data_IF_207804390458
#
_entry.id   IF_207804390458
#
_cell.length_a   1.000
_cell.length_b   1.000
_cell.length_c   1.000
_cell.angle_alpha   90.00
_cell.angle_beta   90.00
_cell.angle_gamma   90.00
#
_symmetry.space_group_name_H-M   'P 1'
#
loop_
_entity.id
_entity.type
_entity.pdbx_description
1 polymer ?
#
# COMPACT_ATOMS: atom_id res chain seq x y z
N UNK A 1 6.49 45.38 15.40
CA UNK A 1 7.19 44.47 15.40
C UNK A 1 6.87 44.14 16.94
N UNK A 2 6.80 42.70 16.79
CA UNK A 2 6.35 41.99 17.84
C UNK A 2 7.05 40.58 18.33
N UNK A 3 7.75 40.05 19.07
CA UNK A 3 8.71 39.25 19.71
C UNK A 3 8.18 37.70 19.59
N UNK A 4 9.02 36.95 18.58
CA UNK A 4 8.65 35.41 18.49
C UNK A 4 8.42 34.81 19.75
N UNK A 5 7.60 34.08 19.74
CA UNK A 5 7.65 33.47 21.14
C UNK A 5 8.40 32.22 21.12
N UNK A 6 9.66 32.16 21.62
CA UNK A 6 10.03 30.83 21.43
C UNK A 6 9.64 29.52 22.24
N UNK A 7 8.86 28.65 21.32
CA UNK A 7 7.94 27.19 22.15
C UNK A 7 9.73 26.87 22.54
N UNK A 8 9.95 26.81 23.74
CA UNK A 8 10.63 26.05 24.63
C UNK A 8 10.58 24.34 24.31
N UNK A 9 11.54 23.71 22.71
CA UNK A 9 11.33 22.22 22.86
C UNK A 9 11.96 21.89 24.04
N UNK A 10 11.23 20.76 24.34
CA UNK A 10 11.48 19.87 25.67
C UNK A 10 12.62 19.34 24.55
N UNK A 11 14.33 19.00 25.71
CA UNK A 11 15.34 18.56 25.34
C UNK A 11 14.90 16.74 24.95
N UNK A 12 15.82 16.52 23.41
CA UNK A 12 15.69 15.96 23.05
C UNK A 12 16.47 14.17 23.58
N UNK A 13 16.15 14.37 24.75
CA UNK A 13 16.54 13.01 25.76
C UNK A 13 15.77 12.41 26.66
N UNK A 14 14.48 13.18 26.55
CA UNK A 14 13.61 12.44 27.99
C UNK A 14 12.77 11.64 27.49
N UNK A 15 12.44 11.70 26.09
CA UNK A 15 11.31 10.95 25.38
C UNK A 15 11.94 8.84 25.76
N UNK A 16 10.94 8.69 26.04
CA UNK A 16 10.39 6.99 26.27
C UNK A 16 11.57 5.98 25.75
N UNK A 17 12.53 5.52 26.23
CA UNK A 17 13.54 5.07 25.19
C UNK A 17 13.17 3.89 24.88
N UNK A 18 12.76 3.88 23.33
CA UNK A 18 12.06 2.68 22.73
C UNK A 18 13.02 1.86 22.58
N UNK A 19 12.47 0.15 23.15
CA UNK A 19 13.55 -0.22 23.36
C UNK A 19 13.35 -1.37 21.78
N UNK A 20 15.04 -1.03 20.82
CA UNK A 20 14.94 -2.06 19.79
C UNK A 20 14.87 -3.20 19.80
N UNK A 21 15.71 -3.59 21.19
CA UNK A 21 15.17 -5.13 21.36
C UNK A 21 14.03 -5.80 21.29
N UNK A 22 13.05 -5.30 22.22
CA UNK A 22 11.85 -5.73 22.24
C UNK A 22 11.04 -5.44 21.22
N UNK A 23 11.19 -4.97 20.24
CA UNK A 23 10.43 -4.53 18.99
C UNK A 23 10.99 -5.62 18.17
N UNK A 24 12.40 -5.10 18.16
CA UNK A 24 13.26 -6.83 17.50
C UNK A 24 12.44 -8.23 17.71
N UNK A 25 12.38 -8.30 18.62
CA UNK A 25 11.46 -9.70 19.20
C UNK A 25 10.15 -9.30 18.60
N UNK A 26 9.16 -8.51 18.49
CA UNK A 26 8.07 -8.60 17.99
C UNK A 26 8.14 -8.62 16.49
N UNK A 27 8.63 -7.07 15.62
CA UNK A 27 8.33 -7.06 14.36
C UNK A 27 9.43 -6.89 13.70
N UNK A 28 10.47 -7.41 13.82
CA UNK A 28 11.65 -7.55 13.11
C UNK A 28 11.51 -8.88 12.33
N UNK A 29 12.23 -8.91 11.08
CA UNK A 29 12.00 -9.72 9.95
C UNK A 29 13.53 -10.76 10.67
N UNK A 30 14.22 -10.65 11.61
CA UNK A 30 15.38 -11.04 11.55
C UNK A 30 15.70 -11.32 13.11
N UNK A 31 16.31 -12.00 13.37
CA UNK A 31 17.30 -12.05 15.07
C UNK A 31 17.28 -10.76 15.66
N UNK A 32 18.28 -10.39 15.06
CA UNK A 32 18.62 -9.09 15.47
C UNK A 32 19.07 -7.92 14.40
N UNK A 33 18.64 -7.06 14.62
CA UNK A 33 18.47 -5.80 13.93
C UNK A 33 20.02 -5.32 13.55
N UNK A 34 20.26 -4.94 12.18
CA UNK A 34 21.65 -4.82 12.20
C UNK A 34 21.94 -2.97 12.47
N UNK A 35 23.65 -2.12 13.13
CA UNK A 35 23.33 -1.30 13.62
C UNK A 35 22.55 -0.42 12.83
N UNK A 36 22.29 0.02 11.05
CA UNK A 36 21.86 0.82 10.45
C UNK A 36 20.06 0.74 10.58
N UNK A 37 19.75 -0.54 10.55
CA UNK A 37 18.42 -0.90 10.88
C UNK A 37 17.97 0.26 12.55
N UNK A 38 18.57 -0.78 13.37
CA UNK A 38 18.31 -0.29 14.71
C UNK A 38 17.76 1.39 14.56
N UNK A 39 19.13 2.17 13.78
CA UNK A 39 19.02 3.65 14.34
C UNK A 39 17.43 4.22 13.29
N UNK A 40 17.47 3.26 12.13
CA UNK A 40 15.89 4.04 12.00
C UNK A 40 15.11 3.21 12.11
N UNK A 41 14.99 2.52 12.74
CA UNK A 41 13.45 2.29 13.43
C UNK A 41 13.65 2.74 14.64
N UNK A 42 14.62 2.91 15.60
CA UNK A 42 14.23 3.62 16.90
C UNK A 42 13.67 5.38 16.05
N UNK A 43 14.20 5.93 14.93
CA UNK A 43 14.24 6.87 14.99
C UNK A 43 12.84 7.40 14.08
N UNK A 44 11.97 6.73 12.92
CA UNK A 44 11.03 5.75 12.98
C UNK A 44 9.77 5.81 13.73
N UNK A 45 9.68 4.90 14.43
CA UNK A 45 9.16 4.85 15.87
C UNK A 45 8.94 5.80 16.37
N UNK A 46 9.61 6.65 16.83
CA UNK A 46 9.67 8.39 17.66
C UNK A 46 9.16 9.13 16.93
N UNK A 47 9.36 9.29 15.58
CA UNK A 47 9.21 10.74 14.62
C UNK A 47 6.95 9.89 14.22
N UNK A 48 6.77 8.59 14.48
CA UNK A 48 5.72 8.20 13.93
C UNK A 48 4.91 8.39 14.98
N UNK A 49 5.04 7.66 16.67
CA UNK A 49 4.80 7.97 17.11
C UNK A 49 4.13 9.36 18.08
N UNK A 50 4.66 9.98 17.70
CA UNK A 50 4.78 12.03 17.88
C UNK A 50 3.88 12.17 16.21
N UNK A 51 3.50 11.40 15.79
CA UNK A 51 2.33 11.58 14.49
C UNK A 51 3.14 12.71 13.27
N UNK A 52 4.49 12.58 13.59
CA UNK A 52 5.75 13.84 12.75
C UNK A 52 5.65 12.74 11.53
N UNK A 53 7.00 13.21 10.65
CA UNK A 53 7.59 12.85 9.69
C UNK A 53 8.99 11.96 9.61
N UNK A 54 9.74 11.32 9.08
CA UNK A 54 10.90 10.71 9.33
C UNK A 54 11.64 11.04 7.13
N UNK A 55 12.24 11.50 7.39
CA UNK A 55 13.19 11.13 5.83
C UNK A 55 14.33 10.38 6.28
N UNK A 56 14.72 8.96 6.22
CA UNK A 56 15.94 8.44 6.00
C UNK A 56 16.27 8.47 4.97
N UNK A 57 17.75 8.64 4.78
CA UNK A 57 18.63 8.44 3.82
C UNK A 57 19.31 7.16 4.62
N UNK A 58 19.71 6.43 4.05
CA UNK A 58 20.61 4.96 4.15
C UNK A 58 21.10 4.33 2.32
N UNK A 59 22.14 3.77 2.76
CA UNK A 59 22.58 3.20 1.75
C UNK A 59 21.76 1.95 1.27
N UNK A 60 21.81 1.47 0.05
CA UNK A 60 21.13 0.22 0.19
C UNK A 60 21.54 -0.72 0.16
N UNK A 61 21.15 -2.08 0.59
CA UNK A 61 21.29 -3.14 1.49
C UNK A 61 21.81 -2.97 2.71
N UNK A 62 21.24 -2.33 3.34
CA UNK A 62 20.85 -2.66 4.88
C UNK A 62 20.25 -2.73 5.79
N UNK A 63 18.79 -2.97 4.36
CA UNK A 63 17.39 -3.50 5.08
C UNK A 63 16.62 -2.35 5.12
N UNK A 64 16.31 -1.44 5.07
CA UNK A 64 15.21 -0.09 4.77
C UNK A 64 14.18 -0.39 4.59
N UNK A 65 13.48 -1.33 4.26
CA UNK A 65 12.69 -1.94 4.13
C UNK A 65 11.59 -2.92 5.24
N UNK A 66 12.79 -3.18 5.28
CA UNK A 66 12.56 -4.29 6.74
C UNK A 66 12.45 -3.23 8.44
N UNK A 67 13.08 -2.46 8.48
CA UNK A 67 13.23 -1.30 9.63
C UNK A 67 12.44 -0.05 9.44
N UNK A 68 11.75 0.14 7.97
CA UNK A 68 10.64 1.29 8.39
C UNK A 68 9.40 0.48 8.39
N UNK A 69 9.03 -1.18 8.14
CA UNK A 69 8.09 -1.43 8.12
C UNK A 69 7.81 -1.92 9.69
N UNK A 70 9.13 -2.77 10.58
CA UNK A 70 9.09 -3.14 11.50
C UNK A 70 8.26 -1.59 12.71
N UNK A 71 8.86 -0.44 12.46
CA UNK A 71 8.98 0.95 13.00
C UNK A 71 7.08 0.93 12.62
N UNK A 72 6.77 1.05 11.48
CA UNK A 72 5.56 1.25 10.79
C UNK A 72 4.31 0.58 11.42
N UNK A 73 4.58 -0.69 12.03
CA UNK A 73 4.12 -2.03 12.17
C UNK A 73 4.01 -1.99 13.71
N UNK A 74 4.62 -1.68 14.83
CA UNK A 74 5.04 -1.31 16.00
C UNK A 74 3.99 -0.08 16.46
N UNK A 75 4.28 1.21 15.62
CA UNK A 75 3.52 2.40 15.92
C UNK A 75 1.84 2.17 15.90
N UNK A 76 1.46 1.20 14.45
CA UNK A 76 -0.11 1.07 13.78
C UNK A 76 -0.51 -0.04 15.17
N UNK A 77 -0.05 -1.14 15.44
CA UNK A 77 0.02 -2.03 16.75
C UNK A 77 -0.89 -1.50 17.85
N UNK A 78 -0.08 -0.07 18.62
CA UNK A 78 -0.20 0.56 19.45
C UNK A 78 -1.30 1.70 19.91
N UNK A 79 -1.99 1.84 18.28
CA UNK A 79 -2.83 3.16 18.05
C UNK A 79 -4.25 2.15 18.50
N UNK A 80 -5.19 3.13 19.21
CA UNK A 80 -6.46 2.35 19.76
C UNK A 80 -7.16 2.36 18.94
N UNK A 81 -7.13 3.24 17.85
CA UNK A 81 -8.21 3.00 16.19
C UNK A 81 -7.29 2.11 15.34
N UNK A 82 -7.95 1.51 14.61
CA UNK A 82 -7.05 0.62 13.15
C UNK A 82 -6.36 1.96 12.83
N UNK A 83 -5.26 1.59 12.41
CA UNK A 83 -4.25 2.16 11.38
C UNK A 83 -3.70 1.25 10.43
N UNK A 84 -4.06 1.67 9.17
CA UNK A 84 -3.56 0.78 8.05
C UNK A 84 -2.11 1.61 7.51
N UNK A 85 -1.32 0.50 7.63
CA UNK A 85 0.10 0.96 6.64
C UNK A 85 0.16 0.73 5.64
N UNK A 86 0.56 1.90 4.80
CA UNK A 86 0.67 1.94 3.42
C UNK A 86 1.72 2.46 3.00
N UNK A 87 2.27 0.73 2.70
CA UNK A 87 3.95 1.03 1.57
C UNK A 87 3.65 1.13 0.77
N UNK A 88 4.05 1.97 0.07
CA UNK A 88 4.25 2.80 -1.60
C UNK A 88 5.42 2.42 -2.10
N UNK A 89 5.45 1.93 -3.44
CA UNK A 89 6.65 1.31 -4.35
C UNK A 89 6.14 1.63 -5.52
N UNK A 90 6.92 1.50 -6.55
CA UNK A 90 6.58 1.34 -8.25
C UNK A 90 6.59 0.25 -8.37
N UNK A 91 7.86 -0.86 -7.93
CA UNK A 91 8.26 -2.08 -8.57
C UNK A 91 7.62 -3.50 -7.94
N UNK A 92 7.01 -4.08 -9.16
CA UNK A 92 6.30 -5.32 -8.39
C UNK A 92 7.81 -6.29 -7.49
N UNK A 93 9.16 -6.15 -8.08
CA UNK A 93 9.78 -6.91 -7.48
C UNK A 93 10.06 -6.59 -5.52
N UNK A 94 9.72 -5.23 -5.73
CA UNK A 94 10.00 -4.33 -4.06
C UNK A 94 8.37 -5.02 -3.37
N UNK A 95 7.29 -5.27 -3.88
CA UNK A 95 6.09 -5.54 -3.57
C UNK A 95 6.44 -7.10 -2.82
N UNK A 96 7.22 -7.94 -3.69
CA UNK A 96 7.73 -9.32 -3.54
C UNK A 96 8.20 -8.77 -2.18
N UNK A 97 9.34 -8.03 -1.79
CA UNK A 97 9.82 -8.00 -0.83
C UNK A 97 9.71 -7.35 0.08
N UNK A 98 9.02 -6.56 0.24
CA UNK A 98 7.61 -6.29 1.59
C UNK A 98 6.62 -7.52 1.96
N UNK A 99 6.20 -8.40 1.04
CA UNK A 99 5.59 -9.12 1.43
C UNK A 99 6.22 -10.62 2.18
N UNK A 100 6.99 -10.87 1.75
CA UNK A 100 8.17 -11.88 2.16
C UNK A 100 8.74 -11.05 3.45
N UNK A 101 9.08 -9.94 3.72
CA UNK A 101 9.80 -9.20 5.41
C UNK A 101 8.17 -9.89 6.33
N UNK A 102 7.14 -9.45 5.79
CA UNK A 102 5.95 -9.67 6.58
C UNK A 102 6.20 -11.18 7.01
N UNK A 103 5.80 -11.94 5.65
CA UNK A 103 6.17 -13.66 6.42
C UNK A 103 6.92 -13.74 7.23
N UNK A 104 8.40 -13.21 6.98
CA UNK A 104 9.47 -13.52 7.81
C UNK A 104 9.57 -12.98 9.51
N UNK A 105 8.34 -11.64 9.43
CA UNK A 105 7.93 -11.02 10.90
C UNK A 105 6.99 -12.23 11.19
N UNK A 106 6.33 -12.67 10.47
CA UNK A 106 5.12 -13.36 10.63
C UNK A 106 5.18 -14.71 11.85
N UNK A 107 6.52 -15.31 10.67
CA UNK A 107 6.86 -16.49 11.35
C UNK A 107 7.76 -16.63 12.94
N UNK A 108 8.04 -15.40 13.62
CA UNK A 108 8.82 -14.90 14.53
C UNK A 108 8.11 -14.62 15.58
N UNK A 109 6.70 -14.25 15.25
CA UNK A 109 5.27 -14.02 16.21
C UNK A 109 5.39 -15.24 16.95
N UNK A 110 5.39 -14.58 18.13
CA UNK A 110 4.93 -16.13 19.33
C UNK A 110 4.16 -15.42 20.49
N UNK A 111 3.48 -16.23 20.88
CA UNK A 111 2.42 -16.15 22.11
C UNK A 111 1.05 -15.85 21.27
N UNK A 112 0.11 -14.88 22.36
CA UNK A 112 -0.88 -14.66 21.77
C UNK A 112 -1.11 -13.07 20.82
N UNK A 113 -0.11 -12.94 20.30
CA UNK A 113 0.17 -12.01 18.92
C UNK A 113 -0.65 -12.16 17.51
N UNK A 114 -1.64 -11.68 17.30
CA UNK A 114 -2.15 -11.50 15.67
C UNK A 114 -1.12 -11.47 14.64
N UNK A 115 -1.03 -12.18 13.58
CA UNK A 115 -0.13 -12.42 12.57
C UNK A 115 -0.64 -10.60 12.26
N UNK A 116 0.75 -10.30 11.45
CA UNK A 116 0.40 -9.07 10.05
C UNK A 116 -0.51 -9.56 9.02
N UNK A 117 -1.34 -8.93 8.74
CA UNK A 117 -1.96 -9.09 7.22
C UNK A 117 -1.84 -8.20 5.99
N UNK A 118 -1.53 -8.33 5.31
CA UNK A 118 -0.81 -7.52 4.33
C UNK A 118 -1.56 -7.76 2.61
N UNK A 119 -2.31 -6.76 2.18
CA UNK A 119 -3.13 -6.99 0.84
C UNK A 119 -2.20 -6.30 0.19
N UNK A 120 -1.63 -6.76 -1.00
CA UNK A 120 -0.64 -6.31 -2.22
C UNK A 120 -1.56 -5.90 -3.55
N UNK A 121 -1.62 -4.70 -3.67
CA UNK A 121 -2.41 -3.90 -5.26
C UNK A 121 -1.46 -3.58 -6.27
N UNK A 122 -1.73 -3.99 -7.56
CA UNK A 122 -1.25 -3.05 -8.70
C UNK A 122 -2.54 -2.71 -9.32
N UNK A 123 -2.07 -1.86 -10.57
CA UNK A 123 -3.30 -1.74 -11.27
C UNK A 123 -4.04 -2.43 -11.72
N UNK A 124 -5.29 -2.01 -11.94
CA UNK A 124 -6.73 -2.75 -12.44
C UNK A 124 -6.24 -3.55 -13.74
N UNK A 125 -6.04 -3.20 -14.53
CA UNK A 125 -5.64 -3.60 -16.16
C UNK A 125 -4.45 -4.78 -15.79
N UNK A 126 -3.87 -5.07 -14.73
CA UNK A 126 -2.61 -6.44 -14.28
C UNK A 126 -3.58 -7.00 -13.47
N UNK A 127 -4.54 -6.53 -12.81
CA UNK A 127 -5.59 -7.34 -11.41
C UNK A 127 -6.83 -8.03 -12.83
N UNK A 128 -7.33 -7.72 -13.19
CA UNK A 128 -8.90 -7.90 -14.00
C UNK A 128 -8.14 -8.92 -15.32
N UNK A 129 -8.77 -10.00 -15.09
CA UNK A 129 -8.48 -11.05 -16.44
C UNK A 129 -9.25 -10.53 -17.42
N UNK A 130 -10.64 -9.69 -16.93
CA UNK A 130 -11.09 -9.25 -18.57
C UNK A 130 -11.46 -7.60 -18.17
N UNK A 131 -11.19 -6.83 -18.57
CA UNK A 131 -11.73 -5.34 -18.91
C UNK A 131 -12.34 -4.90 -20.38
N UNK A 132 -13.60 -4.98 -20.43
CA UNK A 132 -13.99 -4.13 -21.66
C UNK A 132 -13.00 -2.75 -22.06
N UNK A 133 -12.48 -3.06 -23.38
CA UNK A 133 -12.20 -1.74 -23.39
C UNK A 133 -12.88 -0.37 -23.79
N UNK A 134 -14.00 -0.49 -24.16
CA UNK A 134 -15.15 0.47 -24.59
C UNK A 134 -15.63 0.88 -23.38
N UNK A 135 -16.22 -0.20 -22.53
CA UNK A 135 -17.00 0.36 -21.40
C UNK A 135 -16.26 0.79 -20.40
N UNK A 136 -14.94 0.02 -20.13
CA UNK A 136 -14.25 -0.29 -18.80
C UNK A 136 -14.71 -1.12 -18.25
N UNK A 137 -15.87 -2.02 -18.09
CA UNK A 137 -16.67 -2.91 -17.16
C UNK A 137 -15.72 -3.67 -17.14
N UNK A 138 -15.39 -4.46 -15.97
CA UNK A 138 -15.32 -5.39 -15.63
C UNK A 138 -15.70 -6.91 -16.11
N UNK A 139 -15.55 -7.79 -16.00
CA UNK A 139 -15.75 -9.34 -16.92
C UNK A 139 -15.66 -10.29 -15.99
N UNK A 140 -14.96 -10.19 -15.26
CA UNK A 140 -14.23 -11.32 -14.20
C UNK A 140 -15.27 -12.40 -13.74
N UNK A 141 -16.52 -11.50 -13.41
CA UNK A 141 -17.80 -12.80 -12.27
C UNK A 141 -18.78 -13.06 -13.79
N UNK A 142 -17.67 -13.82 -14.62
CA UNK A 142 -19.08 -14.24 -16.14
C UNK A 142 -19.51 -15.82 -15.69
N UNK A 143 -20.65 -16.26 -15.72
CA UNK A 143 -21.31 -17.34 -15.69
C UNK A 143 -21.57 -17.81 -14.40
N UNK A 144 -21.58 -17.63 -13.29
CA UNK A 144 -21.83 -17.82 -11.77
C UNK A 144 -23.14 -17.45 -11.16
N UNK A 145 -23.96 -18.34 -10.80
CA UNK A 145 -25.17 -17.89 -9.75
C UNK A 145 -24.75 -16.48 -8.57
N UNK A 146 -25.68 -15.52 -8.69
CA UNK A 146 -25.34 -14.58 -7.19
C UNK A 146 -24.66 -15.01 -5.68
N UNK A 147 -25.29 -16.33 -5.35
CA UNK A 147 -24.88 -16.89 -4.40
C UNK A 147 -23.77 -17.53 -4.44
N UNK A 148 -22.78 -18.15 -5.59
CA UNK A 148 -21.72 -18.53 -5.90
C UNK A 148 -21.18 -17.45 -5.74
N UNK A 149 -21.26 -16.77 -6.31
CA UNK A 149 -20.34 -15.43 -6.35
C UNK A 149 -20.21 -14.91 -5.04
N UNK A 150 -20.86 -14.45 -4.12
CA UNK A 150 -20.51 -14.10 -2.54
C UNK A 150 -19.83 -14.86 -2.03
N UNK A 151 -19.54 -16.79 -1.96
CA UNK A 151 -19.26 -17.21 -1.51
C UNK A 151 -17.58 -17.12 -1.79
N UNK A 152 -17.60 -17.18 -3.59
CA UNK A 152 -15.99 -17.01 -3.81
C UNK A 152 -15.30 -15.94 -3.51
N UNK A 153 -16.05 -14.84 -3.20
CA UNK A 153 -15.13 -13.53 -2.76
C UNK A 153 -14.96 -13.22 -1.22
N UNK A 154 -15.85 -13.89 -0.37
CA UNK A 154 -15.51 -14.69 0.96
C UNK A 154 -14.42 -15.12 0.88
N UNK A 155 -14.35 -16.50 0.02
CA UNK A 155 -13.14 -17.84 0.22
C UNK A 155 -11.68 -16.68 -0.18
N UNK A 156 -11.91 -15.89 -1.87
CA UNK A 156 -10.81 -14.98 -1.58
C UNK A 156 -10.17 -14.03 -0.47
N UNK A 157 -10.97 -13.14 -0.09
CA UNK A 157 -11.06 -12.08 1.09
C UNK A 157 -10.16 -12.95 1.97
N UNK A 158 -10.68 -14.13 2.83
CA UNK A 158 -10.35 -15.24 3.69
C UNK A 158 -9.07 -15.63 3.02
N UNK A 159 -8.59 -15.83 2.18
CA UNK A 159 -7.04 -16.13 1.48
C UNK A 159 -6.48 -15.20 2.08
N UNK A 160 -6.60 -13.93 1.34
CA UNK A 160 -5.93 -12.84 1.19
C UNK A 160 -5.51 -12.62 3.35
N UNK A 161 -6.69 -12.42 4.31
CA UNK A 161 -6.72 -12.24 5.23
C UNK A 161 -5.48 -13.38 6.22
N UNK A 162 -5.24 -14.71 5.72
CA UNK A 162 -4.59 -15.98 6.38
C UNK A 162 -3.19 -15.91 6.17
N UNK A 163 -2.66 -15.39 5.59
CA UNK A 163 -1.58 -14.73 5.07
C UNK A 163 -0.94 -14.23 4.40
N UNK A 164 0.25 -13.54 4.36
CA UNK A 164 0.88 -12.22 3.62
C UNK A 164 0.83 -13.12 1.93
N UNK A 165 0.69 -12.43 1.42
CA UNK A 165 0.21 -12.97 -0.36
C UNK A 165 0.99 -11.57 -1.35
N UNK A 166 1.71 -12.00 -2.10
CA UNK A 166 2.12 -11.15 -3.34
C UNK A 166 0.80 -11.58 -4.39
N UNK A 167 0.80 -10.16 -4.95
CA UNK A 167 -0.36 -10.09 -6.00
C UNK A 167 -0.08 -11.68 -6.65
N UNK A 168 0.54 -11.81 -7.46
CA UNK A 168 0.98 -13.07 -8.03
C UNK A 168 -0.03 -14.19 -7.85
N UNK A 169 -0.05 -14.74 -6.28
CA UNK A 169 -0.76 -15.69 -5.60
C UNK A 169 -2.06 -15.45 -5.58
N UNK A 170 -2.51 -14.11 -5.13
CA UNK A 170 -3.89 -13.63 -5.28
C UNK A 170 -4.43 -13.91 -6.64
N UNK A 171 -3.96 -14.08 -7.92
CA UNK A 171 -4.88 -13.67 -9.17
C UNK A 171 -4.65 -14.85 -9.31
N UNK A 172 -3.71 -16.17 -9.01
CA UNK A 172 -4.14 -17.66 -9.26
C UNK A 172 -5.06 -18.04 -8.77
N UNK A 173 -4.95 -17.27 -6.97
CA UNK A 173 -6.66 -17.85 -6.24
C UNK A 173 -8.10 -17.43 -6.81
N UNK A 174 -7.99 -15.94 -7.69
CA UNK A 174 -9.01 -15.53 -8.22
C UNK A 174 -9.51 -15.66 -9.10
N UNK A 175 -8.63 -16.19 -10.02
CA UNK A 175 -8.96 -17.05 -11.23
C UNK A 175 -9.48 -18.45 -11.38
N UNK A 176 -8.80 -19.12 -10.30
CA UNK A 176 -9.55 -20.22 -9.52
C UNK A 176 -10.92 -20.43 -8.74
N UNK A 177 -11.13 -18.94 -8.67
CA UNK A 177 -12.58 -18.77 -7.97
C UNK A 177 -13.32 -18.08 -8.64
N UNK A 178 -13.34 -17.66 -10.22
CA UNK A 178 -14.19 -16.93 -10.57
C UNK A 178 -14.44 -15.63 -10.46
N UNK A 179 -13.36 -14.73 -9.37
CA UNK A 179 -14.16 -13.75 -9.03
C UNK A 179 -13.19 -12.41 -9.07
N UNK A 180 -13.31 -11.28 -9.42
CA UNK A 180 -12.42 -10.36 -9.57
C UNK A 180 -11.02 -9.93 -8.61
N UNK A 181 -10.09 -10.10 -8.86
CA UNK A 181 -8.79 -10.04 -7.47
C UNK A 181 -8.64 -8.08 -7.25
N UNK A 182 -9.15 -7.12 -8.46
CA UNK A 182 -9.00 -6.16 -8.16
C UNK A 182 -9.94 -5.72 -7.12
N UNK A 183 -11.32 -5.87 -7.44
CA UNK A 183 -12.28 -5.63 -6.53
C UNK A 183 -11.75 -6.25 -5.19
N UNK A 184 -11.91 -7.25 -4.86
CA UNK A 184 -11.32 -7.98 -3.61
C UNK A 184 -10.66 -7.55 -3.27
N UNK A 185 -9.34 -7.40 -3.10
CA UNK A 185 -8.21 -6.80 -2.51
C UNK A 185 -8.50 -5.25 -1.83
N UNK A 186 -9.15 -4.24 -2.94
CA UNK A 186 -9.56 -2.95 -2.68
C UNK A 186 -10.80 -3.12 -1.57
N UNK A 187 -11.55 -3.74 -1.61
CA UNK A 187 -12.71 -4.08 -0.76
C UNK A 187 -12.03 -4.96 0.93
N UNK A 188 -11.10 -5.61 0.81
CA UNK A 188 -10.28 -6.08 1.70
C UNK A 188 -9.26 -5.19 2.41
N UNK A 189 -9.10 -4.70 1.77
CA UNK A 189 -7.72 -3.37 2.12
C UNK A 189 -8.06 -2.69 4.16
N UNK A 190 -9.36 -2.63 4.23
CA UNK A 190 -9.97 -1.78 5.79
C UNK A 190 -9.73 -2.89 6.31
N UNK A 191 -9.70 -4.11 5.85
CA UNK A 191 -9.36 -5.20 7.23
C UNK A 191 -7.86 -5.70 7.05
N UNK A 192 -7.04 -4.89 6.46
CA UNK A 192 -5.59 -5.17 6.87
C UNK A 192 -4.92 -4.24 7.49
N UNK A 193 -3.57 -5.35 8.04
CA UNK A 193 -2.55 -4.47 8.84
C UNK A 193 -1.79 -3.52 7.44
N UNK A 194 -1.29 -4.01 6.25
CA UNK A 194 -0.74 -3.15 5.74
C UNK A 194 -1.09 -3.22 3.95
N UNK A 195 -1.43 -2.25 3.68
CA UNK A 195 -1.13 -2.15 1.68
C UNK A 195 -0.24 -1.93 1.09
N UNK A 196 0.04 -2.90 0.43
CA UNK A 196 1.17 -2.44 -0.75
C UNK A 196 0.77 -2.17 -2.17
N UNK A 197 1.19 -0.71 -2.79
CA UNK A 197 0.64 -0.38 -3.61
C UNK A 197 1.40 0.41 -4.13
N UNK A 198 1.20 1.39 -5.45
CA UNK A 198 2.07 1.72 -6.25
C UNK A 198 1.69 3.57 -5.77
N UNK A 199 2.31 4.66 -6.02
CA UNK A 199 2.52 6.06 -5.46
C UNK A 199 1.25 6.64 -5.92
N UNK A 200 1.13 6.08 -7.64
CA UNK A 200 -0.47 6.81 -7.87
C UNK A 200 -1.81 6.51 -7.06
N UNK A 201 -1.57 5.77 -6.26
CA UNK A 201 -2.85 5.70 -5.17
C UNK A 201 -3.28 6.69 -4.52
N UNK A 202 -1.97 7.47 -3.97
CA UNK A 202 -1.92 8.30 -3.07
C UNK A 202 -1.34 9.88 -3.60
N UNK A 203 -0.96 9.97 -4.74
CA UNK A 203 0.12 11.21 -5.32
C UNK A 203 -0.82 11.52 -6.71
N UNK A 204 -1.01 10.75 -7.14
CA UNK A 204 -1.98 11.39 -8.42
C UNK A 204 -3.68 11.68 -8.06
N UNK A 205 -3.95 12.68 -8.28
CA UNK A 205 -5.40 13.58 -7.48
C UNK A 205 -6.52 12.68 -8.45
N UNK A 206 -6.44 12.73 -9.23
CA UNK A 206 -7.34 11.30 -10.44
C UNK A 206 -7.32 9.69 -9.67
N UNK A 207 -6.73 9.62 -9.14
CA UNK A 207 -7.07 8.00 -8.51
C UNK A 207 -7.17 7.92 -7.25
N UNK A 208 -6.43 8.98 -6.44
CA UNK A 208 -6.60 9.17 -4.76
C UNK A 208 -8.10 9.10 -4.15
N UNK A 209 -8.98 9.79 -4.47
CA UNK A 209 -10.26 9.58 -3.90
C UNK A 209 -11.06 8.62 -3.66
N UNK A 210 -10.49 8.08 -5.51
CA UNK A 210 -11.67 6.65 -5.75
C UNK A 210 -10.61 5.58 -5.17
N UNK A 211 -9.46 5.60 -5.17
CA UNK A 211 -8.67 4.59 -4.23
C UNK A 211 -9.04 4.41 -2.64
N UNK A 212 -8.69 5.66 -2.03
CA UNK A 212 -8.74 5.58 -0.71
C UNK A 212 -10.21 5.59 -0.24
N UNK A 213 -10.85 5.89 -0.72
CA UNK A 213 -12.91 5.71 -0.76
C UNK A 213 -12.97 3.90 -0.71
N UNK A 214 -12.75 3.46 -1.89
CA UNK A 214 -13.14 2.20 -2.11
C UNK A 214 -12.55 1.32 -1.35
N UNK A 215 -11.16 1.30 -0.72
CA UNK A 215 -10.38 1.11 0.41
C UNK A 215 -10.87 1.04 1.78
N UNK A 216 -11.66 2.31 1.99
CA UNK A 216 -11.78 2.58 3.40
C UNK A 216 -10.62 3.33 4.21
N UNK A 217 -9.98 3.85 3.39
CA UNK A 217 -8.71 4.59 4.03
C UNK A 217 -8.62 6.19 4.33
N UNK A 218 -8.75 6.48 6.03
CA UNK A 218 -8.67 7.87 5.90
C UNK A 218 -7.36 7.44 6.46
N UNK A 219 -7.15 9.04 5.83
CA UNK A 219 -5.37 9.56 6.07
C UNK A 219 -5.40 9.68 7.31
N UNK A 220 -5.84 10.11 8.46
CA UNK A 220 -5.85 10.48 9.50
C UNK A 220 -5.83 9.41 10.28
N UNK A 221 -5.70 8.13 9.93
CA UNK A 221 -6.03 7.03 10.64
C UNK A 221 -5.09 5.97 9.56
N UNK A 222 -4.15 6.80 9.24
CA UNK A 222 -2.81 5.81 8.09
C UNK A 222 -1.31 6.05 8.32
N UNK A 223 -0.63 5.22 8.10
CA UNK A 223 1.19 5.55 8.03
C UNK A 223 1.25 5.41 6.82
N UNK A 224 2.35 6.19 6.40
CA UNK A 224 2.24 5.91 4.84
C UNK A 224 4.04 5.66 5.05
N UNK A 225 4.60 5.04 4.41
CA UNK A 225 5.96 4.30 3.95
C UNK A 225 6.19 4.50 2.28
N UNK A 226 7.15 5.56 2.33
CA UNK A 226 7.52 5.71 0.38
C UNK A 226 8.85 5.51 -0.06
N UNK A 227 8.55 3.80 -0.15
CA UNK A 227 10.01 3.51 -0.60
C UNK A 227 10.54 4.28 -1.65
N UNK A 228 12.13 4.27 -1.78
CA UNK A 228 12.89 4.63 -3.14
C UNK A 228 12.15 5.91 -3.63
N UNK A 229 11.80 7.16 -2.31
CA UNK A 229 11.10 8.52 -3.02
C UNK A 229 12.14 9.17 -3.77
N UNK A 230 13.20 9.07 -3.92
CA UNK A 230 13.98 9.67 -4.70
C UNK A 230 12.89 9.78 -6.04
N UNK A 231 12.52 8.95 -6.70
CA UNK A 231 11.79 8.23 -7.69
C UNK A 231 10.34 8.77 -8.24
N UNK A 232 9.73 9.76 -6.56
CA UNK A 232 8.37 10.18 -6.70
C UNK A 232 8.83 11.57 -6.92
N UNK A 233 9.49 12.26 -6.71
CA UNK A 233 8.95 13.70 -7.85
C UNK A 233 8.74 13.62 -9.17
N UNK A 234 9.85 12.83 -9.56
CA UNK A 234 9.41 12.67 -11.43
C UNK A 234 8.05 11.79 -11.51
N UNK A 235 7.44 10.62 -10.77
CA UNK A 235 6.17 10.18 -10.90
C UNK A 235 5.62 11.05 -10.64
N UNK A 236 4.80 12.07 -9.85
CA UNK A 236 4.20 12.77 -9.70
C UNK A 236 3.92 13.87 -11.07
N UNK A 237 4.69 14.61 -11.03
CA UNK A 237 5.45 15.32 -12.85
C UNK A 237 4.48 14.53 -13.79
N UNK A 238 5.04 13.59 -14.23
CA UNK A 238 4.51 12.75 -14.97
C UNK A 238 2.85 12.59 -14.99
N UNK A 239 2.31 12.26 -13.71
CA UNK A 239 1.03 11.32 -13.34
C UNK A 239 -0.16 13.52 -13.30
N UNK A 240 0.78 14.20 -13.48
CA UNK A 240 -0.13 15.82 -13.99
C UNK A 240 0.17 16.10 -15.19
N UNK A 241 1.16 15.88 -16.35
CA UNK A 241 1.26 15.51 -17.30
C UNK A 241 -0.12 15.60 -18.56
N UNK A 242 -0.27 16.48 -19.12
CA UNK A 242 -1.12 15.45 -20.42
C UNK A 242 -0.32 15.94 -21.89
N UNK A 243 -0.18 14.28 -22.62
CA UNK A 243 0.56 14.84 -23.84
C UNK A 243 -0.47 14.75 -25.20
N UNK A 244 -0.65 15.57 -25.84
CA UNK A 244 -0.94 15.43 -27.15
C UNK A 244 -0.35 14.95 -27.84
N UNK A 245 -0.66 14.02 -28.96
CA UNK A 245 0.27 13.66 -30.20
C UNK A 245 -0.71 13.24 -31.21
N UNK A 246 -0.12 13.55 -32.48
CA UNK A 246 -0.94 13.56 -33.74
C UNK A 246 -1.94 12.11 -33.90
N UNK A 247 -1.23 11.33 -33.26
CA UNK A 247 -2.13 9.95 -33.65
C UNK A 247 -3.29 10.17 -32.33
N UNK A 248 -3.37 10.66 -31.22
CA UNK A 248 -4.26 11.08 -30.67
C UNK A 248 -5.74 12.03 -31.09
N UNK A 249 -5.06 12.86 -31.46
CA UNK A 249 -6.07 13.86 -32.29
C UNK A 249 -6.62 13.18 -33.65
N UNK A 250 -6.00 12.19 -33.90
CA UNK A 250 -6.46 12.02 -35.63
C UNK A 250 -7.16 10.26 -34.48
N UNK A 251 -6.61 10.53 -33.74
CA UNK A 251 -8.27 9.00 -33.34
C UNK A 251 -9.40 9.57 -32.79
N UNK A 252 -9.01 11.01 -32.07
CA UNK A 252 -10.08 11.64 -31.91
C UNK A 252 -11.34 11.96 -32.68
N UNK A 253 -11.07 12.46 -34.16
CA UNK A 253 -11.72 12.46 -35.00
C UNK A 253 -12.42 11.69 -35.78
N UNK A 254 -11.59 10.38 -35.45
CA UNK A 254 -12.28 9.71 -36.28
C UNK A 254 -13.33 8.83 -35.37
N UNK A 255 -13.23 8.65 -34.02
CA UNK A 255 -14.27 9.10 -32.63
C UNK A 255 -15.55 10.06 -33.04
N UNK A 256 -15.19 11.15 -33.34
CA UNK A 256 -16.14 11.97 -33.12
C UNK A 256 -16.66 11.44 -34.53
N UNK A 257 -16.16 11.58 -35.77
CA UNK A 257 -16.90 11.31 -37.11
C UNK A 257 -17.90 10.19 -37.16
N UNK A 258 -17.58 8.87 -36.42
CA UNK A 258 -18.68 7.84 -35.58
C UNK A 258 -19.78 7.64 -35.17
N UNK A 259 -19.20 9.14 -33.94
CA UNK A 259 -20.08 9.65 -33.21
C UNK A 259 -21.52 10.39 -34.48
N UNK A 260 -20.96 11.26 -34.95
CA UNK A 260 -21.84 11.79 -35.94
C UNK A 260 -22.76 10.77 -36.89
N UNK A 261 -21.83 9.92 -37.22
CA UNK A 261 -22.57 9.03 -38.49
C UNK A 261 -24.01 8.33 -37.56
N UNK A 262 -23.65 7.68 -36.36
CA UNK A 262 -24.52 7.30 -35.51
C UNK A 262 -25.38 7.92 -35.08
N UNK A 263 -25.67 9.68 -34.74
CA UNK A 263 -26.76 10.12 -34.93
C UNK A 263 -27.49 10.28 -35.80
N UNK A 264 -26.96 10.09 -36.99
CA UNK A 264 -27.99 10.42 -38.53
C UNK A 264 -28.95 9.30 -38.74
#
# INVERSE_FOLDING_TARGET
MRSPILLEARPRWELVSVNVEELGRRWLAHEEARPGQREMIRDGYEALSERGHLVAAAPTGIGKTAASLAAAIAVARERENRCTVMFLTSRQSQHRIVVDTVRKINDRIKGDLRSVTVVDIIGRESMCEVVDMQTRQCLCERGSSESSRARSKEDLRSFLLRKPRHVDETLVEAKTSGVCAWQICRNTVKDCDVLVCDYNHLFDDRIRDNSLSAMAISLQNAIIVVDEAHNLPDRIRMGMERRLTPLLVRNAKFDLQEHIGNIS
#
